data_IF_338050414144
#
_entry.id   IF_338050414144
#
_cell.length_a   1.000
_cell.length_b   1.000
_cell.length_c   1.000
_cell.angle_alpha   90.00
_cell.angle_beta   90.00
_cell.angle_gamma   90.00
#
_symmetry.space_group_name_H-M   'P 1'
#
loop_
_entity.id
_entity.type
_entity.pdbx_description
1 polymer ?
#
# COMPACT_ATOMS: atom_id res chain seq x y z
N UNK A 1 39.17 22.95 -28.45
CA UNK A 1 40.08 21.72 -27.63
C UNK A 1 40.98 22.31 -26.76
N UNK A 2 40.64 22.03 -25.10
CA UNK A 2 41.90 21.78 -24.64
C UNK A 2 41.83 21.40 -23.27
N UNK A 3 41.99 19.84 -22.48
CA UNK A 3 42.67 18.86 -21.81
C UNK A 3 41.34 18.85 -20.50
N UNK A 4 40.92 18.22 -20.46
CA UNK A 4 40.25 17.65 -18.49
C UNK A 4 41.62 17.05 -18.31
N UNK A 5 41.83 18.09 -16.89
CA UNK A 5 42.93 17.36 -16.12
C UNK A 5 42.21 16.36 -15.18
N UNK A 6 42.10 15.33 -15.07
CA UNK A 6 41.51 14.36 -13.96
C UNK A 6 42.84 13.85 -12.46
N UNK A 7 42.62 14.77 -11.88
CA UNK A 7 43.34 14.75 -10.74
C UNK A 7 42.68 13.64 -9.68
N UNK A 8 43.33 12.17 -9.62
CA UNK A 8 42.72 11.53 -8.78
C UNK A 8 43.72 11.66 -7.43
N UNK A 9 42.48 12.27 -6.31
CA UNK A 9 43.35 11.75 -5.05
C UNK A 9 42.33 10.78 -3.84
N UNK A 10 43.38 9.72 -4.20
CA UNK A 10 42.92 8.39 -3.35
C UNK A 10 42.68 8.73 -1.79
N UNK A 11 41.51 9.09 -1.37
CA UNK A 11 41.13 9.45 0.21
C UNK A 11 40.95 8.04 0.54
N UNK A 12 41.45 7.11 1.45
CA UNK A 12 41.15 5.73 1.74
C UNK A 12 39.79 6.23 2.82
N UNK A 13 38.71 5.51 2.43
CA UNK A 13 37.78 5.74 3.59
C UNK A 13 37.73 4.44 4.22
N UNK A 14 38.12 4.96 5.37
CA UNK A 14 37.97 3.57 6.40
C UNK A 14 36.77 3.11 7.11
N UNK A 15 36.28 1.87 5.90
CA UNK A 15 35.31 0.88 6.44
C UNK A 15 34.84 0.66 7.78
N UNK A 16 33.97 1.92 8.46
CA UNK A 16 33.90 1.40 9.96
C UNK A 16 32.36 0.57 9.73
N UNK A 17 32.90 -0.43 9.95
CA UNK A 17 31.38 -1.21 10.45
C UNK A 17 30.83 -0.58 11.17
N UNK A 18 29.28 0.04 10.85
CA UNK A 18 28.37 0.52 11.71
C UNK A 18 27.80 -1.14 12.27
N UNK A 19 26.89 -1.53 13.23
CA UNK A 19 26.76 -2.38 13.72
C UNK A 19 25.02 -2.80 13.87
N UNK A 20 24.52 -2.67 12.68
CA UNK A 20 23.39 -1.81 13.02
C UNK A 20 22.64 -3.50 13.80
N UNK A 21 21.91 -2.99 14.74
CA UNK A 21 21.01 -3.90 15.57
C UNK A 21 20.18 -4.82 14.82
N UNK A 22 20.68 -5.85 14.21
CA UNK A 22 19.55 -7.21 13.70
C UNK A 22 18.55 -7.35 14.72
N UNK A 23 17.17 -7.09 14.53
CA UNK A 23 16.60 -7.18 15.12
C UNK A 23 16.14 -8.51 14.63
N UNK A 24 15.54 -9.40 15.16
CA UNK A 24 15.30 -10.99 14.32
C UNK A 24 13.87 -10.53 13.50
N UNK A 25 14.21 -10.62 12.50
CA UNK A 25 13.36 -10.67 11.79
C UNK A 25 12.13 -11.93 12.11
N UNK A 26 11.43 -11.97 12.79
CA UNK A 26 10.67 -13.15 12.95
C UNK A 26 9.43 -13.41 11.80
N UNK A 27 10.24 -14.52 10.63
CA UNK A 27 9.03 -15.13 9.75
C UNK A 27 7.49 -15.30 10.32
N UNK A 28 6.97 -14.91 9.63
CA UNK A 28 5.56 -15.30 9.84
C UNK A 28 5.68 -16.90 9.83
N UNK A 29 4.94 -17.54 10.87
CA UNK A 29 4.63 -18.74 11.01
C UNK A 29 3.45 -19.46 9.49
N UNK A 30 3.67 -20.90 9.13
CA UNK A 30 3.26 -21.07 8.15
C UNK A 30 1.52 -20.81 8.35
N UNK A 31 1.24 -21.58 9.91
CA UNK A 31 0.02 -21.17 10.81
C UNK A 31 -0.75 -20.10 10.64
N UNK A 32 0.09 -18.68 11.32
CA UNK A 32 -0.44 -17.49 10.84
C UNK A 32 -0.95 -17.23 9.29
N UNK A 33 0.02 -17.83 8.26
CA UNK A 33 -0.62 -17.43 7.11
C UNK A 33 -1.15 -17.97 6.49
N UNK A 34 -1.86 -19.47 7.04
CA UNK A 34 -2.87 -20.10 6.68
C UNK A 34 -4.05 -19.64 7.21
N UNK A 35 -3.99 -18.47 8.39
CA UNK A 35 -5.40 -18.08 9.49
C UNK A 35 -5.13 -16.49 8.45
N UNK A 36 -4.33 -16.19 8.03
CA UNK A 36 -4.61 -14.63 6.92
C UNK A 36 -5.56 -15.24 5.57
N UNK A 37 -4.97 -16.33 4.94
CA UNK A 37 -5.35 -17.31 3.83
C UNK A 37 -7.10 -17.18 4.53
N UNK A 38 -7.27 -17.94 5.14
CA UNK A 38 -8.48 -18.14 5.66
C UNK A 38 -9.53 -16.92 5.87
N UNK A 39 -8.89 -15.87 6.77
CA UNK A 39 -9.91 -14.51 6.94
C UNK A 39 -9.99 -13.41 5.86
N UNK A 40 -8.87 -13.85 4.86
CA UNK A 40 -9.30 -12.93 3.98
C UNK A 40 -10.07 -13.90 2.65
N UNK A 41 -10.55 -14.71 3.07
CA UNK A 41 -11.62 -15.83 2.00
C UNK A 41 -13.19 -15.15 2.06
N UNK A 42 -13.23 -14.41 3.22
CA UNK A 42 -14.44 -14.34 3.47
C UNK A 42 -14.07 -12.31 3.37
N UNK A 43 -15.47 -11.46 2.05
CA UNK A 43 -15.21 -10.13 2.28
C UNK A 43 -15.09 -9.47 3.04
N UNK A 44 -15.93 -9.78 4.26
CA UNK A 44 -16.47 -8.40 5.50
C UNK A 44 -15.41 -8.57 6.25
N UNK A 45 -14.93 -9.88 6.89
CA UNK A 45 -13.81 -10.42 7.37
C UNK A 45 -12.55 -9.76 7.13
N UNK A 46 -12.24 -10.31 5.42
CA UNK A 46 -11.22 -9.58 5.13
C UNK A 46 -11.08 -8.09 4.92
N UNK A 47 -12.14 -7.32 5.23
CA UNK A 47 -12.17 -5.86 4.71
C UNK A 47 -12.13 -5.38 5.76
N UNK A 48 -12.36 -5.94 7.30
CA UNK A 48 -12.37 -5.52 8.71
C UNK A 48 -10.79 -5.57 9.20
N UNK A 49 -10.17 -6.82 8.88
CA UNK A 49 -8.84 -7.27 8.68
C UNK A 49 -7.92 -5.93 8.26
N UNK A 50 -8.00 -5.81 7.63
CA UNK A 50 -7.55 -4.57 6.45
C UNK A 50 -7.35 -3.06 6.99
N UNK A 51 -8.75 -2.99 7.61
CA UNK A 51 -8.78 -1.31 8.39
C UNK A 51 -8.11 -2.11 9.36
N UNK A 52 -7.97 -2.83 10.26
CA UNK A 52 -7.23 -3.43 11.28
C UNK A 52 -5.75 -2.85 11.06
N UNK A 53 -5.39 -3.37 10.12
CA UNK A 53 -3.87 -3.48 9.82
C UNK A 53 -3.70 -1.99 9.14
N UNK A 54 -4.41 -1.36 8.66
CA UNK A 54 -4.44 0.07 8.29
C UNK A 54 -4.00 1.29 10.02
N UNK A 55 -4.80 0.62 10.67
CA UNK A 55 -5.03 1.43 11.89
C UNK A 55 -3.71 1.32 12.66
N UNK A 56 -2.96 0.05 12.49
CA UNK A 56 -1.99 -0.45 12.68
C UNK A 56 -0.57 0.24 11.90
N UNK A 57 -0.92 0.91 11.19
CA UNK A 57 0.19 1.40 10.17
C UNK A 57 0.80 0.24 8.91
N UNK A 58 0.09 -0.93 9.15
CA UNK A 58 0.74 -1.98 8.44
C UNK A 58 -0.29 -1.55 7.08
N UNK A 59 0.21 -0.53 6.27
CA UNK A 59 -0.69 -0.06 4.77
C UNK A 59 -0.61 -1.22 4.24
N UNK A 60 0.99 -1.65 3.69
CA UNK A 60 1.35 -2.89 2.24
C UNK A 60 0.34 -3.74 2.92
N UNK A 61 0.52 -4.31 3.96
CA UNK A 61 -0.22 -5.64 4.57
C UNK A 61 -1.61 -5.41 4.35
N UNK A 62 -2.42 -4.65 4.53
CA UNK A 62 -4.09 -3.72 4.38
C UNK A 62 -4.20 -3.70 2.78
N UNK A 63 -2.83 -3.72 2.14
CA UNK A 63 -3.43 -3.39 0.69
C UNK A 63 -3.20 -4.72 -0.02
N UNK A 64 -2.74 -5.59 0.62
CA UNK A 64 -2.17 -7.32 0.14
C UNK A 64 -3.42 -7.87 0.23
N UNK A 65 -4.36 -7.60 1.68
CA UNK A 65 -5.25 -8.12 1.73
C UNK A 65 -6.90 -7.98 1.25
N UNK A 66 -6.95 -6.77 1.19
CA UNK A 66 -7.92 -6.43 0.20
C UNK A 66 -7.25 -6.86 -1.66
N UNK A 67 -6.43 -6.76 -1.69
CA UNK A 67 -6.14 -7.59 -3.10
C UNK A 67 -6.54 -9.15 -3.12
N UNK A 68 -6.59 -9.38 -2.03
CA UNK A 68 -7.01 -10.94 -1.91
C UNK A 68 -8.66 -11.41 -1.85
N UNK A 69 -9.10 -10.06 -1.51
CA UNK A 69 -10.54 -10.02 -1.15
C UNK A 69 -10.99 -9.86 -2.50
N UNK A 70 -10.46 -8.95 -3.45
CA UNK A 70 -10.74 -8.68 -4.41
C UNK A 70 -10.58 -9.60 -5.62
N UNK A 71 -9.52 -10.31 -5.72
CA UNK A 71 -9.17 -11.74 -6.15
C UNK A 71 -10.26 -13.03 -6.40
N UNK A 72 -10.83 -13.25 -4.83
CA UNK A 72 -12.01 -14.14 -4.46
C UNK A 72 -13.69 -13.03 -4.72
N UNK A 73 -13.95 -11.87 -4.34
CA UNK A 73 -14.86 -11.12 -4.37
C UNK A 73 -14.26 -9.91 -5.53
N UNK A 74 -14.04 -9.87 -6.59
CA UNK A 74 -14.02 -8.86 -7.56
C UNK A 74 -15.01 -7.63 -7.47
N UNK A 75 -16.25 -7.52 -6.83
CA UNK A 75 -17.43 -6.59 -7.19
C UNK A 75 -18.05 -5.95 -5.50
N UNK A 76 -17.01 -6.41 -4.00
CA UNK A 76 -16.72 -6.09 -2.90
C UNK A 76 -16.55 -4.10 -2.73
N UNK A 77 -17.85 -3.77 -3.22
CA UNK A 77 -17.55 -2.08 -2.96
C UNK A 77 -16.67 -1.40 -2.22
N UNK A 78 -16.73 -1.64 -1.20
CA UNK A 78 -15.94 -1.20 -0.21
C UNK A 78 -14.62 -1.61 -0.21
N UNK A 79 -14.80 -2.93 -0.65
CA UNK A 79 -12.72 -3.10 -0.56
C UNK A 79 -12.31 -2.50 -1.88
N UNK A 80 -13.03 -2.16 -3.03
CA UNK A 80 -12.42 -1.28 -4.10
C UNK A 80 -12.37 0.39 -3.59
N UNK A 81 -13.06 0.44 -2.71
CA UNK A 81 -12.78 1.90 -2.13
C UNK A 81 -11.60 2.11 -1.82
N UNK A 82 -11.73 1.18 0.05
CA UNK A 82 -10.34 1.26 0.69
C UNK A 82 -8.94 0.81 -0.09
N UNK A 83 -8.93 -0.03 -0.84
CA UNK A 83 -8.04 0.23 -1.78
C UNK A 83 -7.35 1.18 -2.76
N UNK A 84 -8.65 2.28 -2.94
CA UNK A 84 -8.22 3.33 -3.63
C UNK A 84 -7.66 4.39 -3.08
N UNK A 85 -8.22 3.84 -1.85
CA UNK A 85 -7.71 5.43 -1.01
C UNK A 85 -6.14 4.96 -0.17
N UNK A 86 -5.94 3.74 0.09
CA UNK A 86 -4.87 2.81 0.78
C UNK A 86 -3.35 3.33 -0.36
N UNK A 87 -3.93 2.96 -1.48
CA UNK A 87 -2.95 3.46 -2.33
C UNK A 87 -2.26 4.56 -2.40
N UNK A 88 -3.16 5.43 -2.37
CA UNK A 88 -3.06 6.72 -2.03
C UNK A 88 -1.96 7.78 -0.80
N UNK A 89 -2.55 6.78 0.07
CA UNK A 89 -1.80 6.46 1.34
C UNK A 89 -0.51 6.25 1.62
N UNK A 90 0.19 5.11 0.51
CA UNK A 90 1.48 5.09 0.40
C UNK A 90 2.15 5.51 -0.64
N UNK A 91 1.35 6.52 -1.06
CA UNK A 91 2.46 7.02 -2.44
C UNK A 91 1.83 6.91 -3.68
N UNK A 92 1.71 5.55 -3.90
CA UNK A 92 0.90 4.97 -5.16
C UNK A 92 -0.36 5.78 -6.06
N UNK A 93 0.20 7.19 -6.20
CA UNK A 93 -1.43 8.22 -6.36
C UNK A 93 -1.50 7.67 -7.83
N UNK A 94 -0.65 7.18 -8.56
CA UNK A 94 -1.18 6.80 -10.01
C UNK A 94 -1.96 5.65 -9.93
N UNK A 95 -1.75 4.49 -8.75
CA UNK A 95 -2.18 3.65 -8.33
C UNK A 95 -3.89 3.51 -8.32
N UNK A 96 -3.87 4.68 -7.08
CA UNK A 96 -5.01 4.99 -6.71
C UNK A 96 -5.88 5.52 -7.78
N UNK A 97 -5.46 6.62 -8.12
CA UNK A 97 -6.04 7.49 -9.83
C UNK A 97 -6.77 6.21 -10.28
N UNK A 98 -6.07 4.84 -10.70
CA UNK A 98 -6.44 4.07 -11.61
C UNK A 98 -7.55 3.57 -10.53
N UNK A 99 -7.50 2.90 -10.15
CA UNK A 99 -8.29 2.43 -8.97
C UNK A 99 -9.87 2.64 -8.95
N UNK A 100 -9.47 4.60 -8.47
CA UNK A 100 -10.49 5.40 -7.81
C UNK A 100 -11.46 5.72 -9.64
N UNK A 101 -10.88 5.32 -10.28
CA UNK A 101 -11.43 5.51 -12.42
C UNK A 101 -12.32 3.98 -12.12
N UNK A 102 -11.82 3.16 -11.52
CA UNK A 102 -12.88 2.07 -11.95
C UNK A 102 -13.72 1.85 -11.06
N UNK A 103 -13.93 2.88 -9.92
CA UNK A 103 -15.50 2.58 -8.78
C UNK A 103 -16.79 3.58 -9.90
N UNK A 104 -18.06 3.17 -9.85
CA UNK A 104 -19.30 3.33 -10.12
C UNK A 104 -19.51 4.41 -9.44
N UNK A 105 -19.64 5.76 -9.48
CA UNK A 105 -19.87 7.01 -8.39
C UNK A 105 -21.16 6.73 -8.00
N UNK A 106 -22.08 5.69 -8.34
CA UNK A 106 -23.29 5.82 -7.57
C UNK A 106 -23.92 4.63 -7.37
N UNK A 107 -22.29 3.53 -5.92
CA UNK A 107 -22.47 2.78 -5.35
C UNK A 107 -22.24 3.39 -3.97
N UNK A 108 -21.43 4.47 -3.78
CA UNK A 108 -21.29 5.21 -3.14
C UNK A 108 -21.77 6.96 -2.73
N UNK A 109 -21.78 6.93 -1.34
CA UNK A 109 -22.10 8.33 -0.85
C UNK A 109 -20.90 9.28 -1.25
N UNK A 110 -21.36 10.60 -1.55
CA UNK A 110 -20.58 11.48 -1.93
C UNK A 110 -19.57 12.01 -0.95
N UNK A 111 -19.76 12.12 -0.01
CA UNK A 111 -18.70 11.97 1.10
C UNK A 111 -17.80 11.00 1.08
N UNK A 112 -17.68 9.64 0.80
CA UNK A 112 -16.91 8.80 1.14
C UNK A 112 -15.90 8.77 -0.31
N UNK A 113 -16.41 9.39 -1.72
CA UNK A 113 -15.52 10.05 -2.91
C UNK A 113 -14.70 10.51 -2.28
N UNK A 114 -15.13 12.08 -1.94
CA UNK A 114 -14.28 13.21 -1.58
C UNK A 114 -13.62 12.65 -0.94
N UNK A 115 -13.62 11.98 0.16
CA UNK A 115 -12.44 11.89 1.05
C UNK A 115 -11.14 10.98 0.49
N UNK A 116 -11.74 9.82 -0.68
CA UNK A 116 -10.38 9.17 -1.39
C UNK A 116 -9.97 10.53 -2.48
N UNK A 117 -11.54 10.96 -3.40
CA UNK A 117 -10.72 12.01 -3.90
C UNK A 117 -9.50 13.54 -3.63
N UNK A 118 -9.69 13.66 -2.15
CA UNK A 118 -8.99 14.10 -1.27
C UNK A 118 -7.28 14.16 -0.95
N UNK A 119 -7.59 13.05 -0.83
CA UNK A 119 -6.54 11.50 -0.47
C UNK A 119 -5.56 11.11 -1.47
N UNK A 120 -6.04 11.37 -2.94
CA UNK A 120 -5.56 11.15 -4.27
C UNK A 120 -4.97 12.17 -4.98
N UNK A 121 -4.84 13.63 -4.13
CA UNK A 121 -4.94 14.71 -4.90
C UNK A 121 -5.60 14.90 -6.24
N UNK A 122 -6.86 14.59 -6.41
CA UNK A 122 -7.58 14.57 -7.58
C UNK A 122 -8.70 15.61 -6.97
N UNK A 123 -9.05 16.60 -7.99
CA UNK A 123 -10.22 17.81 -7.81
C UNK A 123 -11.47 16.72 -8.81
N UNK A 124 -12.41 17.01 -8.25
CA UNK A 124 -13.70 16.71 -8.38
C UNK A 124 -14.22 17.22 -9.74
N UNK A 125 -14.34 16.33 -11.02
CA UNK A 125 -14.71 16.59 -12.22
C UNK A 125 -16.09 16.13 -12.04
N UNK A 126 -16.98 17.35 -12.15
CA UNK A 126 -18.42 17.01 -12.14
C UNK A 126 -19.29 16.69 -13.25
#
# INVERSE_FOLDING_TARGET
MNSVSCKRTAQAIAIGCAIALISPLSAETFEELDLLSDASADEETGIQLAQEQAARGELLEALATLERVLATEPKAHDARLLQAYYLCMVDDIRGGKVALSKLKKKRYEEEDLNVVYAQCGVEQEG
#
